data_IF_954806018874
#
_entry.id   IF_954806018874
#
_cell.length_a   1.000
_cell.length_b   1.000
_cell.length_c   1.000
_cell.angle_alpha   90.00
_cell.angle_beta   90.00
_cell.angle_gamma   90.00
#
_symmetry.space_group_name_H-M   'P 1'
#
loop_
_entity.id
_entity.type
_entity.pdbx_description
1 polymer ?
#
# COMPACT_ATOMS: atom_id res chain seq x y z
N UNK A 1 -13.00 2.99 10.83
CA UNK A 1 -11.54 2.02 10.44
C UNK A 1 -10.50 3.10 10.60
N UNK A 2 -9.73 2.26 10.43
CA UNK A 2 -7.97 2.97 10.83
C UNK A 2 -7.29 2.98 9.68
N UNK A 3 -6.89 4.32 9.04
CA UNK A 3 -5.54 4.04 7.52
C UNK A 3 -4.62 4.22 8.21
N UNK A 4 -3.91 3.39 7.80
CA UNK A 4 -2.27 3.23 7.71
C UNK A 4 -1.75 3.00 9.42
N UNK A 5 -2.19 2.34 10.01
CA UNK A 5 -1.90 1.82 11.03
C UNK A 5 -0.09 2.19 11.87
N UNK A 6 0.45 2.53 11.14
CA UNK A 6 1.55 2.96 11.32
C UNK A 6 2.58 1.24 11.67
N UNK A 7 4.18 1.82 11.89
CA UNK A 7 4.98 0.95 11.51
C UNK A 7 4.72 0.08 12.76
N UNK A 8 5.50 -1.41 12.37
CA UNK A 8 5.12 -2.53 13.32
C UNK A 8 6.09 -2.66 15.19
N UNK A 9 5.68 -3.22 15.91
CA UNK A 9 6.16 -3.18 17.25
C UNK A 9 5.21 -2.96 18.10
N UNK A 10 5.51 -3.15 19.46
CA UNK A 10 4.78 -2.56 20.64
C UNK A 10 4.75 -1.40 21.19
N UNK A 11 5.60 -0.76 20.96
CA UNK A 11 5.75 0.77 20.92
C UNK A 11 4.94 1.30 20.00
N UNK A 12 4.74 1.53 18.76
CA UNK A 12 4.14 2.34 17.83
C UNK A 12 2.77 1.78 17.64
N UNK A 13 2.68 0.56 18.35
CA UNK A 13 1.36 -0.25 18.63
C UNK A 13 0.64 0.60 20.13
N UNK A 14 1.50 0.92 21.14
CA UNK A 14 0.96 1.67 22.36
C UNK A 14 1.28 3.09 21.79
N UNK A 15 1.48 3.62 21.39
CA UNK A 15 1.07 5.06 20.58
C UNK A 15 -0.37 5.41 19.66
N UNK A 16 -0.32 3.95 18.65
CA UNK A 16 -1.66 4.26 18.66
C UNK A 16 -2.91 3.98 18.98
N UNK A 17 -2.89 3.00 20.25
CA UNK A 17 -4.19 3.32 21.60
C UNK A 17 -4.37 4.38 22.10
N UNK A 18 -3.10 5.40 22.34
CA UNK A 18 -3.08 6.40 22.94
C UNK A 18 -4.04 7.27 22.11
N UNK A 19 -3.48 7.31 20.60
CA UNK A 19 -4.25 8.33 19.71
C UNK A 19 -5.60 7.95 19.63
N UNK A 20 -5.91 6.64 19.66
CA UNK A 20 -7.67 6.24 19.56
C UNK A 20 -8.04 6.94 21.14
N UNK A 21 -7.35 6.74 22.01
CA UNK A 21 -8.35 6.96 23.09
C UNK A 21 -8.28 8.75 23.10
N UNK A 22 -7.08 8.70 22.63
CA UNK A 22 -7.43 10.83 22.99
C UNK A 22 -8.19 11.32 21.94
N UNK A 23 -9.13 10.39 20.82
CA UNK A 23 -10.04 10.46 19.97
C UNK A 23 -11.31 10.31 19.99
N UNK A 24 -11.32 9.87 21.85
CA UNK A 24 -12.46 8.98 22.16
C UNK A 24 -13.20 7.60 21.69
N UNK A 25 -11.59 7.16 21.17
CA UNK A 25 -12.55 5.55 20.80
C UNK A 25 -11.57 4.15 21.41
N UNK A 26 -11.77 3.33 21.30
CA UNK A 26 -11.27 2.05 22.18
C UNK A 26 -10.90 1.20 20.72
N UNK A 27 -9.79 0.13 20.57
CA UNK A 27 -9.88 -0.84 19.94
C UNK A 27 -10.64 -1.89 19.32
N UNK A 28 -11.54 -1.53 20.13
CA UNK A 28 -12.75 -2.52 20.02
C UNK A 28 -13.49 -2.03 19.23
N UNK A 29 -13.88 -0.77 18.66
CA UNK A 29 -14.26 0.57 17.75
C UNK A 29 -13.47 0.09 16.78
N UNK A 30 -12.48 -0.31 16.24
CA UNK A 30 -11.84 -0.31 15.18
C UNK A 30 -12.05 -1.92 14.39
N UNK A 31 -13.26 -1.56 13.03
CA UNK A 31 -13.57 -2.91 12.69
C UNK A 31 -13.25 -2.83 11.23
N UNK A 32 -12.52 -1.70 10.64
CA UNK A 32 -11.58 -1.70 9.41
C UNK A 32 -10.49 -1.50 9.37
N UNK A 33 -9.68 -1.96 8.68
CA UNK A 33 -8.42 -0.95 8.82
C UNK A 33 -8.05 -0.93 6.80
N UNK A 34 -7.52 -0.17 6.96
CA UNK A 34 -7.18 -0.07 5.13
C UNK A 34 -5.84 0.85 5.46
N UNK A 35 -5.56 -0.25 4.63
CA UNK A 35 -3.82 0.02 4.29
C UNK A 35 -3.29 0.82 3.08
N UNK A 36 -2.77 1.43 2.39
CA UNK A 36 -2.88 2.89 1.44
C UNK A 36 -1.83 2.15 0.68
N UNK A 37 -0.07 1.78 0.92
CA UNK A 37 0.09 0.87 -0.11
C UNK A 37 1.17 0.22 0.96
N UNK A 38 2.24 -1.26 0.48
CA UNK A 38 2.96 -1.86 1.11
C UNK A 38 4.52 -1.62 1.44
N UNK A 39 4.20 -0.01 1.98
CA UNK A 39 5.39 -0.25 3.02
C UNK A 39 5.35 0.10 4.16
N UNK A 40 6.30 -0.81 5.01
CA UNK A 40 6.52 -1.11 6.60
C UNK A 40 5.53 0.15 7.61
N UNK A 41 5.94 1.20 6.87
CA UNK A 41 5.53 2.34 8.09
C UNK A 41 3.69 2.66 7.81
N UNK A 42 3.38 1.87 7.17
CA UNK A 42 1.64 2.22 6.68
C UNK A 42 1.34 0.41 6.93
N UNK A 43 1.69 -0.01 6.90
CA UNK A 43 1.14 -1.57 6.72
C UNK A 43 1.11 -2.19 7.98
N UNK A 44 2.65 -1.69 8.77
CA UNK A 44 3.74 -2.86 9.80
C UNK A 44 2.72 -3.10 11.08
N UNK A 45 1.65 -2.06 11.28
CA UNK A 45 0.75 -2.77 12.74
C UNK A 45 -0.55 -3.45 12.07
N UNK A 46 -0.92 -3.34 10.59
CA UNK A 46 -1.93 -3.74 10.30
C UNK A 46 -2.64 -5.09 10.87
N UNK A 47 -1.89 -6.39 10.80
CA UNK A 47 -2.12 -7.48 10.92
C UNK A 47 -1.92 -8.04 12.49
N UNK A 48 -1.48 -7.05 13.33
CA UNK A 48 -1.79 -7.10 14.68
C UNK A 48 -2.63 -6.55 15.32
N UNK A 49 -3.21 -4.93 14.78
CA UNK A 49 -4.55 -4.79 14.89
C UNK A 49 -5.63 -5.35 14.23
N UNK A 50 -5.49 -5.82 13.04
CA UNK A 50 -6.84 -6.82 12.87
C UNK A 50 -6.92 -8.27 13.61
N UNK A 51 -5.81 -8.33 14.21
CA UNK A 51 -5.71 -10.04 15.15
C UNK A 51 -6.35 -9.69 16.17
N UNK A 52 -5.59 -8.21 17.31
CA UNK A 52 -6.44 -7.79 18.06
C UNK A 52 -7.97 -7.48 17.95
N UNK A 53 -8.59 -7.06 17.01
CA UNK A 53 -10.16 -6.67 16.55
C UNK A 53 -10.92 -7.43 16.45
N UNK A 54 -10.52 -8.27 15.21
CA UNK A 54 -11.43 -9.14 14.50
C UNK A 54 -11.72 -8.61 13.58
N UNK A 55 -11.29 -7.38 13.04
CA UNK A 55 -11.95 -6.45 11.95
C UNK A 55 -11.37 -7.08 10.65
N UNK A 56 -11.55 -6.64 9.71
CA UNK A 56 -11.60 -6.29 7.95
C UNK A 56 -9.86 -5.16 7.53
N UNK A 57 -9.57 -6.20 6.76
CA UNK A 57 -8.02 -5.45 6.12
C UNK A 57 -8.50 -5.47 4.55
N UNK A 58 -8.42 -4.36 4.39
CA UNK A 58 -8.82 -3.68 3.20
C UNK A 58 -7.27 -3.18 2.58
N UNK A 59 -6.73 -3.21 0.88
CA UNK A 59 -5.86 -3.35 0.59
C UNK A 59 -6.10 -2.77 -0.63
N UNK A 60 -5.22 -2.53 -1.83
CA UNK A 60 -5.07 -2.83 -3.71
C UNK A 60 -4.88 -4.15 -3.70
N UNK A 61 -5.81 -4.49 -4.64
CA UNK A 61 -5.26 -5.70 -5.46
C UNK A 61 -4.23 -6.24 -5.64
N UNK A 62 -3.24 -5.26 -6.04
CA UNK A 62 -1.58 -5.53 -6.13
C UNK A 62 -0.84 -5.40 -4.73
N UNK A 63 -1.55 -5.12 -3.49
CA UNK A 63 -0.81 -5.29 -2.44
C UNK A 63 -0.11 -6.41 -2.22
N UNK A 64 1.16 -6.32 -2.15
CA UNK A 64 2.13 -7.81 -1.47
C UNK A 64 2.60 -7.45 -0.27
N UNK A 65 3.58 -7.98 0.27
CA UNK A 65 4.66 -8.17 0.97
C UNK A 65 5.45 -9.13 0.73
N UNK A 66 6.61 -9.23 1.70
CA UNK A 66 7.35 -10.23 1.71
C UNK A 66 6.90 -11.81 2.64
N UNK A 67 6.07 -11.49 2.84
CA UNK A 67 5.00 -12.94 3.15
C UNK A 67 3.58 -12.80 2.74
N UNK A 68 3.21 -12.53 1.93
CA UNK A 68 2.49 -12.02 1.08
C UNK A 68 1.89 -11.75 -0.02
N UNK A 69 1.68 -12.47 -0.91
CA UNK A 69 2.01 -12.45 -2.41
C UNK A 69 0.23 -11.95 -3.02
N UNK A 70 0.87 -11.21 -4.22
CA UNK A 70 -1.06 -10.31 -4.79
C UNK A 70 -1.55 -11.52 -5.14
N UNK A 71 -2.91 -11.54 -5.22
CA UNK A 71 -3.20 -12.65 -6.03
C UNK A 71 -3.15 -12.99 -7.59
N UNK A 72 -2.99 -14.04 -8.04
CA UNK A 72 -2.59 -13.89 -9.85
C UNK A 72 -3.36 -13.10 -10.59
N UNK A 73 -2.95 -12.54 -11.75
CA UNK A 73 -3.86 -11.93 -12.32
C UNK A 73 -4.67 -12.59 -13.20
N UNK A 74 -6.30 -13.22 -13.29
CA UNK A 74 -7.21 -13.81 -14.09
C UNK A 74 -7.52 -13.10 -15.53
N UNK A 75 -7.31 -13.82 -17.00
CA UNK A 75 -7.79 -13.19 -17.94
C UNK A 75 -9.11 -12.43 -17.78
N UNK A 76 -9.96 -12.15 -17.05
CA UNK A 76 -10.72 -11.03 -16.69
C UNK A 76 -10.32 -9.62 -15.93
N UNK A 77 -9.22 -10.02 -15.60
CA UNK A 77 -8.32 -8.82 -14.65
C UNK A 77 -7.21 -8.22 -15.39
N UNK A 78 -6.76 -8.96 -16.27
CA UNK A 78 -6.04 -8.09 -17.13
C UNK A 78 -6.60 -7.69 -18.53
N UNK A 79 -7.85 -7.50 -18.76
CA UNK A 79 -8.92 -6.83 -19.87
C UNK A 79 -9.24 -5.59 -18.90
N UNK A 80 -9.95 -5.76 -17.51
CA UNK A 80 -10.07 -4.75 -16.74
C UNK A 80 -8.54 -3.90 -16.18
N UNK A 81 -7.82 -4.37 -16.20
CA UNK A 81 -6.13 -3.61 -16.03
C UNK A 81 -6.04 -2.54 -17.20
N UNK A 82 -5.88 -3.22 -18.33
CA UNK A 82 -5.88 -2.48 -19.90
C UNK A 82 -6.80 -0.83 -19.79
N UNK A 83 -8.52 -1.58 -19.24
CA UNK A 83 -9.56 -0.41 -19.38
C UNK A 83 -8.89 0.19 -18.43
N UNK A 84 -8.15 0.09 -16.96
CA UNK A 84 -7.83 1.16 -16.09
C UNK A 84 -6.70 2.15 -16.52
N UNK A 85 -5.82 1.19 -17.47
CA UNK A 85 -4.34 1.94 -17.89
C UNK A 85 -5.14 2.79 -18.86
N UNK A 86 -5.85 2.45 -19.61
CA UNK A 86 -6.55 3.20 -21.22
C UNK A 86 -7.38 4.02 -20.16
N UNK A 87 -8.21 4.07 -19.21
CA UNK A 87 -8.56 5.33 -18.55
C UNK A 87 -7.80 6.39 -17.85
N UNK A 88 -7.24 6.08 -17.69
CA UNK A 88 -5.32 6.72 -16.81
C UNK A 88 -4.83 7.69 -17.98
N UNK A 89 -5.14 7.21 -18.92
CA UNK A 89 -3.99 7.65 -20.24
C UNK A 89 -4.84 8.43 -20.84
N UNK A 90 -5.88 8.52 -21.03
CA UNK A 90 -7.08 9.62 -21.46
C UNK A 90 -7.25 10.52 -20.35
N UNK A 91 -6.95 10.57 -19.50
CA UNK A 91 -6.89 11.42 -18.19
C UNK A 91 -5.80 12.04 -18.27
N UNK A 92 -4.84 11.74 -18.57
CA UNK A 92 -3.39 12.39 -18.50
C UNK A 92 -3.35 12.91 -20.15
N UNK A 93 -4.20 12.71 -20.77
CA UNK A 93 -3.77 13.00 -22.51
C UNK A 93 -2.56 12.32 -22.80
N UNK A 94 -2.73 11.44 -22.45
CA UNK A 94 -1.25 10.35 -23.01
C UNK A 94 -2.00 9.12 -24.08
N UNK A 95 -1.53 9.00 -25.21
CA UNK A 95 -1.50 8.25 -25.95
C UNK A 95 -1.45 6.86 -25.76
N UNK A 96 -2.48 5.80 -25.44
CA UNK A 96 -2.82 4.56 -25.19
C UNK A 96 -1.91 3.72 -25.48
N UNK A 97 -1.33 4.00 -26.71
CA UNK A 97 -0.20 3.08 -27.48
C UNK A 97 1.21 3.20 -27.10
N UNK A 98 1.33 4.68 -26.18
CA UNK A 98 2.66 4.71 -25.87
C UNK A 98 3.08 4.23 -24.39
N UNK A 99 1.68 3.36 -24.10
CA UNK A 99 1.42 2.69 -22.11
C UNK A 99 1.87 1.18 -22.88
N UNK A 100 2.92 1.24 -22.80
CA UNK A 100 3.84 -0.82 -22.97
C UNK A 100 3.20 -1.19 -21.75
N UNK A 101 1.86 -2.59 -22.06
CA UNK A 101 1.31 -3.59 -20.69
C UNK A 101 3.04 -3.99 -19.92
N UNK A 102 4.02 -4.08 -20.50
CA UNK A 102 5.20 -4.40 -20.22
C UNK A 102 6.09 -3.19 -19.31
N UNK A 103 5.69 -1.88 -19.16
CA UNK A 103 6.14 -1.02 -18.34
C UNK A 103 5.37 -0.63 -17.15
N UNK A 104 4.62 -1.27 -17.07
CA UNK A 104 3.53 -0.99 -15.68
C UNK A 104 4.03 -2.53 -15.19
N UNK A 105 4.92 -2.30 -13.89
CA UNK A 105 5.24 -3.25 -12.81
C UNK A 105 4.22 -4.38 -12.52
N UNK A 106 4.49 -5.99 -13.04
CA UNK A 106 3.65 -6.55 -13.93
C UNK A 106 4.15 -7.02 -11.73
N UNK A 107 2.91 -7.76 -10.95
CA UNK A 107 2.60 -8.14 -9.54
C UNK A 107 3.22 -9.52 -10.41
N UNK A 108 4.68 -9.65 -9.72
CA UNK A 108 5.00 -11.23 -10.16
C UNK A 108 6.27 -11.54 -10.43
N UNK A 109 7.17 -10.02 -11.14
CA UNK A 109 8.62 -10.51 -10.85
C UNK A 109 9.32 -10.28 -9.56
N UNK A 110 9.92 -11.32 -9.74
CA UNK A 110 10.72 -12.05 -8.80
C UNK A 110 11.62 -11.01 -7.59
N UNK A 111 11.44 -9.68 -8.41
CA UNK A 111 11.86 -8.65 -7.89
C UNK A 111 11.15 -7.44 -7.19
N UNK A 112 10.42 -7.76 -5.87
CA UNK A 112 9.36 -6.77 -5.34
C UNK A 112 10.23 -5.72 -5.28
N UNK A 113 9.45 -4.67 -4.55
CA UNK A 113 10.10 -3.21 -5.15
C UNK A 113 11.27 -2.92 -3.28
N UNK A 114 11.68 -4.42 -2.78
CA UNK A 114 12.71 -4.59 -1.61
C UNK A 114 13.89 -4.78 -2.59
N UNK A 115 13.76 -5.12 -4.28
CA UNK A 115 14.96 -6.06 -4.72
C UNK A 115 16.07 -5.18 -5.87
N UNK A 116 15.54 -3.72 -5.77
CA UNK A 116 16.37 -2.93 -6.92
C UNK A 116 17.80 -2.84 -5.93
N UNK A 117 18.73 -3.20 -6.67
CA UNK A 117 20.45 -2.28 -6.29
C UNK A 117 19.89 -1.19 -5.52
N UNK A 118 20.52 -1.02 -4.30
CA UNK A 118 20.41 0.37 -3.88
C UNK A 118 21.69 1.17 -4.77
N UNK A 119 21.05 2.80 -4.93
CA UNK A 119 21.96 3.17 -6.23
C UNK A 119 23.87 3.53 -5.36
N UNK A 120 23.78 2.81 -4.36
CA UNK A 120 25.07 3.03 -2.99
C UNK A 120 25.68 1.34 -3.28
N UNK A 121 27.33 1.97 -4.86
CA UNK A 121 27.55 0.90 -5.12
C UNK A 121 28.17 -0.12 -4.06
N UNK A 122 28.87 -1.47 -4.68
CA UNK A 122 29.50 -2.66 -4.37
C UNK A 122 30.19 -2.53 -2.74
N UNK A 123 29.74 -2.20 -1.57
CA UNK A 123 29.83 -2.35 -0.65
C UNK A 123 28.92 -4.07 0.31
N UNK A 124 28.48 -5.07 -0.43
CA UNK A 124 27.62 -5.65 -0.15
C UNK A 124 27.40 -6.52 0.43
N UNK A 125 28.98 -7.47 1.10
CA UNK A 125 28.77 -8.84 1.71
C UNK A 125 28.22 -8.17 3.52
N UNK A 126 28.10 -7.11 3.97
CA UNK A 126 28.40 -6.43 5.64
C UNK A 126 27.42 -6.43 5.51
N UNK A 127 26.48 -5.14 4.48
CA UNK A 127 25.63 -4.01 4.65
C UNK A 127 24.22 -5.65 4.28
N UNK A 128 24.67 -6.25 3.47
CA UNK A 128 23.66 -7.65 3.28
C UNK A 128 23.51 -8.18 4.30
N UNK A 129 24.45 -8.65 5.30
CA UNK A 129 24.38 -9.38 6.37
C UNK A 129 23.41 -8.57 7.09
N UNK A 130 23.70 -7.67 7.65
CA UNK A 130 22.99 -6.37 8.19
C UNK A 130 21.29 -6.20 8.17
N UNK A 131 21.77 -6.16 6.63
CA UNK A 131 19.87 -6.07 5.68
C UNK A 131 19.14 -7.64 5.90
N UNK A 132 19.63 -8.65 6.33
CA UNK A 132 19.34 -10.13 5.98
C UNK A 132 18.78 -10.19 7.66
N UNK A 133 19.54 -10.19 8.21
CA UNK A 133 19.85 -10.17 10.14
C UNK A 133 18.07 -8.92 10.68
N UNK A 134 18.43 -7.67 9.74
CA UNK A 134 17.31 -6.87 9.80
C UNK A 134 15.31 -7.03 9.25
N UNK A 135 15.81 -8.00 8.52
CA UNK A 135 14.54 -8.77 7.23
C UNK A 135 14.09 -9.68 8.42
N UNK A 136 15.09 -10.18 8.92
CA UNK A 136 14.09 -11.57 9.99
C UNK A 136 13.71 -11.13 11.13
N UNK A 137 14.63 -10.29 11.70
CA UNK A 137 13.99 -9.26 12.75
C UNK A 137 12.21 -8.52 12.51
N UNK A 138 12.48 -7.82 11.51
CA UNK A 138 11.51 -7.13 11.62
C UNK A 138 10.28 -8.41 11.22
N UNK A 139 10.75 -9.12 10.29
CA UNK A 139 9.77 -10.50 10.12
C UNK A 139 9.05 -10.95 11.28
N UNK A 140 9.74 -11.20 12.39
CA UNK A 140 8.95 -11.51 14.11
C UNK A 140 8.59 -10.36 14.50
N UNK A 141 8.75 -9.27 14.06
CA UNK A 141 7.95 -8.08 14.69
C UNK A 141 6.68 -8.07 14.27
N UNK A 142 6.10 -8.15 12.73
CA UNK A 142 5.34 -7.70 12.03
C UNK A 142 4.85 -9.30 11.95
N UNK A 143 3.11 -9.36 12.08
CA UNK A 143 2.33 -10.09 11.79
C UNK A 143 1.60 -9.37 10.10
N UNK A 144 2.22 -10.70 9.46
CA UNK A 144 1.40 -10.37 8.11
C UNK A 144 0.08 -10.05 8.48
N UNK A 145 0.07 -8.79 7.29
CA UNK A 145 -1.31 -8.29 6.93
C UNK A 145 -1.93 -9.05 5.68
N UNK A 146 -2.84 -10.06 6.21
CA UNK A 146 -3.54 -10.60 5.27
C UNK A 146 -4.65 -9.92 5.22
N UNK A 147 -5.24 -9.46 3.73
CA UNK A 147 -6.03 -8.79 3.57
C UNK A 147 -7.55 -9.65 3.32
N UNK A 148 -8.34 -8.78 3.57
CA UNK A 148 -10.01 -9.89 3.75
C UNK A 148 -10.67 -9.37 2.78
N UNK A 149 -10.30 -7.95 2.10
CA UNK A 149 -10.79 -7.49 1.14
C UNK A 149 -9.60 -6.67 -0.01
N UNK A 150 -9.87 -6.93 -1.24
CA UNK A 150 -8.95 -6.15 -2.20
C UNK A 150 -9.36 -5.10 -2.81
N UNK A 151 -9.66 -4.34 -3.14
CA UNK A 151 -9.89 -3.31 -3.91
C UNK A 151 -9.66 -2.91 -5.20
N UNK A 152 -9.88 -2.14 -5.97
CA UNK A 152 -9.61 -1.33 -7.04
C UNK A 152 -10.19 -0.05 -7.68
N UNK A 153 -9.43 0.22 -8.85
CA UNK A 153 -9.95 1.62 -8.84
C UNK A 153 -11.83 1.47 -8.70
N UNK A 154 -11.93 3.24 -8.30
CA UNK A 154 -13.04 3.67 -8.65
C UNK A 154 -14.13 2.56 -7.60
N UNK A 155 -13.71 1.18 -6.46
CA UNK A 155 -14.47 0.89 -5.62
C UNK A 155 -14.77 1.80 -4.57
N UNK A 156 -16.11 1.72 -4.08
CA UNK A 156 -16.97 2.62 -2.95
C UNK A 156 -17.00 1.29 -1.48
N UNK A 157 -16.21 2.17 -0.63
CA UNK A 157 -15.71 2.08 0.86
C UNK A 157 -16.43 2.74 1.69
N UNK A 158 -17.55 1.97 2.69
CA UNK A 158 -18.17 2.25 3.35
C UNK A 158 -17.36 2.59 4.71
N UNK A 159 -16.77 3.69 4.82
CA UNK A 159 -16.08 3.89 6.23
C UNK A 159 -15.95 5.13 7.25
N UNK A 160 -16.55 4.62 8.18
CA UNK A 160 -16.69 5.71 9.15
C UNK A 160 -18.45 6.60 8.80
N UNK A 161 -19.32 6.17 8.39
CA UNK A 161 -20.40 6.46 8.05
C UNK A 161 -20.32 7.57 6.43
N UNK A 162 -19.43 7.53 5.65
CA UNK A 162 -19.12 8.04 4.87
C UNK A 162 -18.65 6.66 3.62
N UNK A 163 -19.12 7.22 2.16
CA UNK A 163 -18.77 6.83 1.30
C UNK A 163 -17.19 7.13 0.62
N UNK A 164 -16.54 6.32 0.69
CA UNK A 164 -15.12 6.80 0.26
C UNK A 164 -14.88 5.99 -1.15
N UNK A 165 -14.57 6.67 -2.59
CA UNK A 165 -14.31 6.32 -3.75
C UNK A 165 -12.34 5.94 -3.75
N UNK A 166 -11.95 4.28 -4.13
CA UNK A 166 -10.81 4.15 -4.05
C UNK A 166 -10.25 4.73 -5.19
N UNK A 167 -9.38 5.27 -5.12
CA UNK A 167 -8.22 5.87 -6.57
C UNK A 167 -7.24 5.35 -6.60
N UNK A 168 -6.70 4.67 -7.45
CA UNK A 168 -5.51 3.36 -7.64
C UNK A 168 -4.60 4.72 -8.28
N UNK A 169 -3.52 5.12 -7.45
CA UNK A 169 -2.30 5.91 -7.65
C UNK A 169 -1.00 5.32 -7.74
N UNK A 170 -0.78 4.20 -8.52
CA UNK A 170 0.55 4.08 -8.59
C UNK A 170 1.81 4.70 -9.44
N UNK A 171 2.80 4.52 -8.25
CA UNK A 171 4.36 5.84 -8.47
C UNK A 171 5.25 5.06 -7.63
N UNK A 172 4.67 5.91 -6.22
CA UNK A 172 5.23 5.76 -5.11
C UNK A 172 6.05 3.88 -4.99
N UNK A 173 4.61 3.48 -4.80
CA UNK A 173 4.65 1.67 -4.86
C UNK A 173 3.62 1.47 -6.14
N UNK A 174 3.48 0.34 -6.50
CA UNK A 174 2.84 -0.48 -7.56
C UNK A 174 1.28 -0.69 -7.48
N UNK A 175 1.18 -0.72 -5.81
CA UNK A 175 -0.25 -1.31 -4.79
C UNK A 175 -0.97 0.20 -4.25
N UNK A 176 -0.44 1.90 -4.55
CA UNK A 176 -0.39 2.46 -3.94
C UNK A 176 -1.93 3.01 -4.35
N UNK A 177 -3.07 3.60 -2.94
CA UNK A 177 -4.41 3.66 -3.61
C UNK A 177 -4.23 5.20 -2.21
N UNK A 178 -5.13 5.66 -3.05
CA UNK A 178 -6.08 6.76 -1.95
C UNK A 178 -7.42 6.54 -1.84
N UNK A 179 -7.49 7.10 -0.73
CA UNK A 179 -9.13 7.09 -0.71
C UNK A 179 -9.90 8.80 -0.91
N UNK A 180 -11.16 9.08 -1.82
CA UNK A 180 -11.29 10.35 -1.88
C UNK A 180 -12.87 10.10 -1.25
N UNK A 181 -13.28 10.93 -0.61
CA UNK A 181 -14.68 11.48 -0.26
C UNK A 181 -15.55 12.51 -1.20
N UNK A 182 -16.32 12.25 -1.70
CA UNK A 182 -16.51 13.30 -3.20
C UNK A 182 -17.70 14.31 -1.90
N UNK A 183 -18.39 13.95 -1.04
CA UNK A 183 -19.16 14.99 -0.44
C UNK A 183 -18.81 16.00 0.42
N UNK A 184 -17.24 15.37 0.82
CA UNK A 184 -17.10 16.63 1.73
C UNK A 184 -15.45 16.93 1.15
N UNK A 185 -15.30 16.55 -0.47
CA UNK A 185 -13.95 16.94 -0.92
C UNK A 185 -12.35 16.32 -0.50
N UNK A 186 -12.87 15.26 0.76
CA UNK A 186 -11.51 15.03 1.59
C UNK A 186 -10.79 13.96 0.66
N UNK A 187 -9.47 13.79 0.93
CA UNK A 187 -8.31 12.87 0.62
C UNK A 187 -7.62 12.18 1.34
N UNK A 188 -7.72 11.27 1.69
CA UNK A 188 -6.23 10.33 2.14
C UNK A 188 -5.38 9.47 1.25
N UNK A 189 -4.46 10.75 0.92
CA UNK A 189 -3.71 10.59 0.05
C UNK A 189 -2.35 9.82 0.30
N UNK A 190 -2.12 8.65 1.39
CA UNK A 190 -0.96 8.23 1.81
C UNK A 190 0.33 8.90 1.26
N UNK A 191 0.98 8.18 0.61
CA UNK A 191 2.60 9.05 0.43
C UNK A 191 2.32 9.59 -1.22
N UNK A 192 1.28 9.51 -1.94
CA UNK A 192 1.16 10.36 -2.63
C UNK A 192 1.12 11.76 -3.50
N UNK A 193 0.61 12.11 -1.77
CA UNK A 193 0.94 13.70 -1.46
C UNK A 193 1.48 14.11 -0.15
N UNK A 194 2.44 14.79 0.06
CA UNK A 194 3.17 15.29 1.20
C UNK A 194 3.42 16.39 1.50
N UNK A 195 2.89 16.77 2.78
CA UNK A 195 3.15 18.14 3.19
C UNK A 195 4.64 19.50 2.88
N UNK A 196 5.54 18.76 2.99
CA UNK A 196 6.98 18.94 3.03
C UNK A 196 8.03 18.81 1.93
N UNK A 197 7.72 17.39 1.46
CA UNK A 197 9.01 16.80 0.72
C UNK A 197 7.95 16.16 -0.53
N UNK A 198 8.83 15.57 -1.94
CA UNK A 198 8.55 15.25 -2.77
C UNK A 198 8.21 14.05 -2.45
N UNK A 199 7.31 13.47 -3.53
CA UNK A 199 6.61 11.87 -2.88
C UNK A 199 8.10 10.89 -3.53
N UNK A 200 8.56 10.01 -3.02
CA UNK A 200 9.31 9.45 -3.87
C UNK A 200 8.94 8.05 -4.61
N UNK A 201 8.89 8.41 -6.35
CA UNK A 201 8.14 7.32 -7.03
C UNK A 201 9.65 6.63 -7.41
N UNK A 202 9.17 5.27 -6.91
CA UNK A 202 10.10 3.76 -7.38
C UNK A 202 9.76 3.51 -8.68
N UNK A 203 10.82 3.14 -9.51
CA UNK A 203 10.94 2.83 -11.08
C UNK A 203 11.35 3.86 -11.66
N UNK A 204 11.70 5.28 -11.64
CA UNK A 204 11.86 5.99 -12.50
C UNK A 204 13.51 5.61 -12.38
N UNK A 205 14.08 4.68 -12.34
CA UNK A 205 15.64 4.67 -12.96
C UNK A 205 15.95 3.81 -13.86
N UNK A 206 14.63 3.38 -14.86
CA UNK A 206 14.55 2.73 -16.54
C UNK A 206 14.09 3.83 -17.75
N UNK A 207 14.96 4.56 -17.60
CA UNK A 207 15.02 5.54 -19.34
C UNK A 207 13.75 6.29 -19.33
N UNK A 208 13.89 7.28 -18.53
CA UNK A 208 13.63 8.94 -19.96
C UNK A 208 14.66 9.45 -20.72
#
# INVERSE_FOLDING_TARGET
>A
AVVDPGRPGPRSFSILKKRLVSAGFELRHVHTVVVTHSHPDHFGAAGHLVKKTGGRLITHRAFETFDVAAPPIGPFEAAAAEQEVASIARLLAIDPGDVSPDSLPTAGSAAGPWSNPTPWGEGADMLARVRGVMIRVFRRLVTPPRPTHRVRNDDVLKLGGREWQAVYTPGHTPDHLCLFDPDSGALLSGDHVLPTITPHIAGMAEGF
#
